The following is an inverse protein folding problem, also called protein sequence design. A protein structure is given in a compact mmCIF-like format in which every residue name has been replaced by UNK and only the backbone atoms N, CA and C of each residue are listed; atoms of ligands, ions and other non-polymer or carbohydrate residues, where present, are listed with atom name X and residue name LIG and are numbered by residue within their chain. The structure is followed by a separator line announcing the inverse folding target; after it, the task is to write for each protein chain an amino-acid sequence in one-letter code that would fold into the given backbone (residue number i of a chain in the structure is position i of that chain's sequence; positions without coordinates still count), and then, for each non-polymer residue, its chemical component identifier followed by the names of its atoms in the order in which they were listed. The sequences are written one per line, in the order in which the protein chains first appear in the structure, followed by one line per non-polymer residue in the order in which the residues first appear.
data_IF_670389228035
#
_entry.id   IF_670389228035
#
_cell.length_a   1.000
_cell.length_b   1.000
_cell.length_c   1.000
_cell.angle_alpha   90.00
_cell.angle_beta   90.00
_cell.angle_gamma   90.00
#
_symmetry.space_group_name_H-M   'P 1'
#
loop_
_entity.id
_entity.type
_entity.pdbx_description
1 polymer ?
#
# COMPACT_ATOMS: atom_id res chain seq x y z
N UNK A 1 14.51 -13.77 -23.49
CA UNK A 1 12.97 -13.62 -23.18
C UNK A 1 12.71 -12.72 -22.07
N UNK A 2 11.71 -11.44 -22.81
CA UNK A 2 12.10 -10.21 -21.53
C UNK A 2 10.62 -10.61 -20.83
N UNK A 3 10.93 -10.78 -19.39
CA UNK A 3 9.65 -10.55 -18.51
C UNK A 3 9.23 -9.84 -17.84
N UNK A 4 8.11 -9.49 -18.27
CA UNK A 4 7.37 -8.00 -17.59
C UNK A 4 6.11 -8.41 -16.41
N UNK A 5 6.25 -7.65 -15.62
CA UNK A 5 5.45 -7.52 -14.66
C UNK A 5 4.24 -6.47 -14.83
N UNK A 6 3.12 -7.11 -14.60
CA UNK A 6 2.00 -6.15 -14.66
C UNK A 6 1.53 -5.76 -12.83
N UNK A 7 1.36 -4.57 -12.88
CA UNK A 7 0.53 -3.75 -11.58
C UNK A 7 -0.35 -3.28 -11.44
N UNK A 8 -1.32 -3.63 -10.15
CA UNK A 8 -2.88 -3.17 -10.80
C UNK A 8 -3.09 -2.06 -9.55
N UNK A 9 -3.88 -1.49 -9.65
CA UNK A 9 -4.16 -0.49 -8.07
C UNK A 9 -5.47 -1.61 -7.56
N UNK A 10 -5.36 -1.33 -6.03
CA UNK A 10 -6.01 -2.43 -5.22
C UNK A 10 -7.84 -1.60 -5.00
N UNK A 11 -7.67 -0.48 -5.34
CA UNK A 11 -9.00 0.40 -5.46
C UNK A 11 -9.83 0.31 -6.79
N UNK A 12 -9.14 0.87 -7.66
CA UNK A 12 -9.81 0.78 -8.92
C UNK A 12 -9.32 0.22 -9.80
N UNK A 13 -8.73 -0.89 -9.36
CA UNK A 13 -8.11 -1.72 -10.61
C UNK A 13 -7.09 -1.17 -11.86
N UNK A 14 -6.94 0.08 -11.74
CA UNK A 14 -6.45 0.38 -13.13
C UNK A 14 -4.72 0.13 -12.92
N UNK A 15 -4.10 0.06 -14.39
CA UNK A 15 -2.90 -0.97 -14.81
C UNK A 15 -1.87 0.26 -14.28
N UNK A 16 -1.18 -0.15 -13.65
CA UNK A 16 0.33 0.67 -13.55
C UNK A 16 1.26 0.88 -14.96
N UNK A 17 1.20 2.12 -15.74
CA UNK A 17 2.28 2.34 -16.91
C UNK A 17 3.84 2.19 -16.32
N UNK A 18 4.72 1.89 -17.16
CA UNK A 18 5.90 2.22 -16.67
C UNK A 18 6.60 3.14 -16.59
N UNK A 19 5.51 4.82 -17.02
CA UNK A 19 6.17 5.82 -16.41
C UNK A 19 5.49 6.49 -15.52
N UNK A 20 4.73 5.72 -15.09
CA UNK A 20 3.85 6.24 -14.53
C UNK A 20 4.28 6.69 -12.76
N UNK A 21 4.20 8.26 -12.36
CA UNK A 21 5.30 8.44 -11.13
C UNK A 21 4.41 8.73 -9.97
N UNK A 22 3.14 8.86 -10.12
CA UNK A 22 2.14 9.09 -9.06
C UNK A 22 1.64 7.81 -8.45
N UNK A 23 2.27 6.75 -8.28
CA UNK A 23 1.92 5.46 -7.36
C UNK A 23 2.22 5.43 -6.09
N UNK A 24 1.79 4.42 -5.44
CA UNK A 24 1.68 4.66 -3.87
C UNK A 24 1.84 3.07 -3.56
N UNK A 25 2.71 3.13 -2.45
CA UNK A 25 2.59 1.66 -1.55
C UNK A 25 1.79 1.48 -0.53
N UNK A 26 1.23 0.66 0.19
CA UNK A 26 0.72 1.05 1.40
C UNK A 26 0.94 -0.21 2.05
N UNK A 27 1.13 -0.39 3.40
CA UNK A 27 1.09 -1.80 3.82
C UNK A 27 0.79 -2.01 5.45
N UNK A 28 0.17 -2.54 6.46
CA UNK A 28 0.37 -2.95 8.02
C UNK A 28 1.77 -3.08 8.27
N UNK A 29 2.12 -2.02 9.31
CA UNK A 29 3.49 -2.30 10.08
C UNK A 29 2.63 -2.14 11.68
N UNK A 30 2.50 -3.31 12.25
CA UNK A 30 2.10 -2.71 13.62
C UNK A 30 3.18 -2.73 14.67
N UNK A 31 3.20 -1.94 15.25
CA UNK A 31 4.25 -1.34 16.16
C UNK A 31 4.13 -1.68 17.57
N UNK A 32 4.94 -1.91 18.17
CA UNK A 32 4.82 -2.10 19.85
C UNK A 32 4.72 -0.98 20.95
N UNK A 33 3.19 -1.29 21.25
CA UNK A 33 3.19 0.22 22.59
C UNK A 33 4.16 0.26 23.51
N UNK A 34 4.48 0.95 24.10
CA UNK A 34 5.56 1.43 25.33
C UNK A 34 4.77 1.19 26.17
N UNK A 35 4.09 1.09 26.52
CA UNK A 35 2.69 1.27 27.54
C UNK A 35 2.12 0.30 27.53
N UNK A 36 2.08 -0.96 26.93
CA UNK A 36 0.75 -2.35 26.54
C UNK A 36 1.70 -3.18 25.90
N UNK A 37 1.39 -4.31 26.32
CA UNK A 37 1.91 -5.36 25.42
C UNK A 37 1.41 -5.66 24.17
N UNK A 38 0.52 -5.12 23.97
CA UNK A 38 -0.16 -5.04 22.57
C UNK A 38 0.26 -4.61 21.50
N UNK A 39 -0.02 -5.05 20.45
CA UNK A 39 0.82 -4.30 18.88
C UNK A 39 -0.13 -2.85 18.68
N UNK A 40 0.18 -1.71 18.32
CA UNK A 40 -0.79 -0.65 18.01
C UNK A 40 -0.65 -1.30 16.59
N UNK A 41 -2.00 -1.25 15.94
CA UNK A 41 -2.72 -1.21 14.51
C UNK A 41 -1.58 0.27 13.86
N UNK A 42 -0.92 -0.09 12.98
CA UNK A 42 -0.71 1.02 12.09
C UNK A 42 -0.41 0.74 10.71
N UNK A 43 -0.21 1.79 10.23
CA UNK A 43 -0.07 1.89 8.81
C UNK A 43 1.16 2.36 7.90
N UNK A 44 1.90 1.92 6.91
CA UNK A 44 2.93 3.04 6.35
C UNK A 44 2.75 2.80 4.73
N UNK A 45 2.37 4.21 4.66
CA UNK A 45 2.39 4.78 3.24
C UNK A 45 4.32 5.27 2.10
N UNK A 46 4.39 5.01 1.39
CA UNK A 46 5.30 5.17 0.69
C UNK A 46 5.45 5.43 -1.08
N UNK A 47 6.48 5.88 -1.58
CA UNK A 47 6.17 6.17 -2.56
C UNK A 47 6.52 4.82 -3.18
N UNK A 48 5.44 4.28 -4.44
CA UNK A 48 5.78 3.36 -5.30
C UNK A 48 7.26 3.30 -5.96
N UNK A 49 8.45 1.99 -5.08
CA UNK A 49 9.43 1.22 -5.49
C UNK A 49 9.19 0.05 -5.79
N UNK A 50 9.83 -0.67 -6.94
CA UNK A 50 10.24 -2.04 -7.40
C UNK A 50 10.67 -2.67 -6.25
N UNK A 51 11.28 -2.72 -5.21
CA UNK A 51 11.90 -4.02 -4.52
C UNK A 51 10.82 -3.49 -3.20
N UNK A 52 10.12 -2.52 -2.94
CA UNK A 52 9.23 -3.02 -1.84
C UNK A 52 7.78 -3.02 -2.75
N UNK A 53 7.51 -3.41 -4.07
CA UNK A 53 6.07 -3.88 -4.96
C UNK A 53 6.44 -5.55 -4.96
N UNK A 54 7.51 -6.09 -4.34
CA UNK A 54 7.70 -7.33 -4.38
C UNK A 54 6.81 -7.69 -2.87
N UNK A 55 6.89 -7.40 -2.20
CA UNK A 55 6.27 -7.54 -0.79
C UNK A 55 4.71 -7.78 -0.97
N UNK A 56 4.61 -9.11 -0.61
CA UNK A 56 3.20 -9.92 -0.83
C UNK A 56 2.51 -9.08 0.54
N UNK A 57 2.79 -8.36 1.13
CA UNK A 57 1.66 -7.43 1.94
C UNK A 57 1.15 -6.01 1.07
N UNK A 58 2.04 -5.50 0.24
CA UNK A 58 2.33 -3.92 -0.06
C UNK A 58 1.11 -3.80 -0.75
N UNK A 59 0.25 -3.19 -0.83
CA UNK A 59 -0.91 -3.06 -1.72
C UNK A 59 -0.52 -1.96 -2.98
N UNK A 60 -1.14 -1.67 -3.50
CA UNK A 60 -0.67 -0.89 -5.04
C UNK A 60 -1.71 0.35 -4.90
N UNK A 61 -1.47 1.18 -4.93
CA UNK A 61 -2.40 2.64 -5.10
C UNK A 61 -2.03 3.43 -6.05
N UNK A 62 -2.83 3.79 -7.22
CA UNK A 62 -2.36 4.41 -8.57
C UNK A 62 -2.60 5.87 -8.16
N UNK A 63 -2.74 6.41 -6.82
CA UNK A 63 -2.91 7.82 -6.90
C UNK A 63 -3.45 8.37 -5.37
N UNK A 64 -3.09 9.62 -4.97
CA UNK A 64 -3.69 10.00 -3.64
C UNK A 64 -5.47 9.76 -3.60
N UNK A 65 -5.99 9.83 -4.66
CA UNK A 65 -7.94 9.52 -4.20
C UNK A 65 -7.70 7.81 -4.11
N UNK A 66 -7.04 7.22 -4.85
CA UNK A 66 -6.89 5.65 -3.64
C UNK A 66 -6.52 5.40 -2.88
N UNK A 67 -5.27 6.13 -2.32
CA UNK A 67 -4.18 6.31 -0.85
C UNK A 67 -5.71 6.72 -0.43
N UNK A 68 -6.67 7.55 -0.25
CA UNK A 68 -7.23 8.21 0.47
C UNK A 68 -8.42 7.05 0.96
N UNK A 69 -8.70 6.24 0.14
CA UNK A 69 -10.19 5.31 0.10
C UNK A 69 -9.37 4.15 0.85
N UNK A 70 -8.15 4.12 0.40
CA UNK A 70 -7.87 2.60 1.48
C UNK A 70 -7.17 3.07 2.78
N UNK A 71 -7.08 4.21 2.99
CA UNK A 71 -7.03 4.50 4.20
C UNK A 71 -8.05 4.83 5.12
N UNK A 72 -8.78 5.11 4.34
CA UNK A 72 -10.29 4.99 5.20
C UNK A 72 -11.05 3.79 5.15
N UNK A 73 -10.82 2.72 4.36
CA UNK A 73 -11.03 1.39 4.75
C UNK A 73 -10.26 0.94 5.89
N UNK A 74 -9.01 1.05 6.09
CA UNK A 74 -8.40 0.80 6.45
C UNK A 74 -9.00 1.07 8.52
N UNK A 75 -8.82 2.73 8.16
CA UNK A 75 -9.23 2.73 9.68
C UNK A 75 -10.99 1.94 10.30
N UNK A 76 -11.73 2.44 9.01
CA UNK A 76 -12.82 1.68 9.55
C UNK A 76 -12.56 0.09 10.19
N UNK A 77 -11.52 -0.48 9.62
CA UNK A 77 -11.52 -1.60 10.15
C UNK A 77 -10.96 -2.15 11.36
N UNK A 78 -10.37 -0.93 12.05
CA UNK A 78 -9.93 -0.80 13.53
C UNK A 78 -10.66 -0.48 14.34
N UNK A 79 -12.09 -0.67 14.06
CA UNK A 79 -12.68 -0.15 14.97
C UNK A 79 -13.42 -1.47 15.59
#
# INVERSE_FOLDING_TARGET
MAWTETFHCDVCNKQKKDDSEDWWLVWDEPVASATDERQVPAIKVMRWDLLMSHSAEARHLCGAACLHTMLDRWLSQQH
#
